data_IF_288252918986
#
_entry.id   IF_288252918986
#
_cell.length_a   1.000
_cell.length_b   1.000
_cell.length_c   1.000
_cell.angle_alpha   90.00
_cell.angle_beta   90.00
_cell.angle_gamma   90.00
#
_symmetry.space_group_name_H-M   'P 1'
#
loop_
_entity.id
_entity.type
_entity.pdbx_description
1 polymer ?
#
# COMPACT_ATOMS: atom_id res chain seq x y z
N UNK A 1 11.55 28.78 -23.72
CA UNK A 1 11.93 28.24 -22.31
C UNK A 1 11.62 26.96 -22.60
N UNK A 2 13.00 25.78 -22.44
CA UNK A 2 12.52 24.74 -22.54
C UNK A 2 11.64 23.78 -21.42
N UNK A 3 10.35 23.48 -21.96
CA UNK A 3 9.73 22.82 -21.06
C UNK A 3 10.43 21.64 -20.33
N UNK A 4 10.85 21.33 -18.96
CA UNK A 4 11.40 19.92 -18.50
C UNK A 4 10.38 19.10 -18.56
N UNK A 5 11.42 17.90 -19.13
CA UNK A 5 10.63 16.74 -19.12
C UNK A 5 9.46 16.39 -18.23
N UNK A 6 10.05 16.80 -17.24
CA UNK A 6 9.25 15.92 -15.88
C UNK A 6 7.70 16.79 -15.54
N UNK A 7 7.74 18.14 -16.34
CA UNK A 7 6.38 19.24 -16.44
C UNK A 7 5.58 18.75 -17.65
N UNK A 8 6.22 18.14 -18.66
CA UNK A 8 5.31 17.42 -19.56
C UNK A 8 4.70 16.46 -19.43
N UNK A 9 5.03 15.41 -18.72
CA UNK A 9 4.59 13.89 -18.27
C UNK A 9 3.22 14.26 -17.24
N UNK A 10 3.74 15.85 -16.20
CA UNK A 10 2.87 16.08 -15.44
C UNK A 10 1.50 16.25 -15.95
N UNK A 11 1.37 17.27 -17.11
CA UNK A 11 0.22 17.89 -17.92
C UNK A 11 -0.44 16.55 -18.73
N UNK A 12 0.61 15.71 -18.74
CA UNK A 12 0.04 14.64 -20.09
C UNK A 12 -1.50 13.71 -18.67
N UNK A 13 -0.73 13.34 -17.55
CA UNK A 13 -1.43 12.67 -16.70
C UNK A 13 -2.56 13.18 -16.31
N UNK A 14 -2.69 14.30 -16.05
CA UNK A 14 -3.56 15.92 -15.63
C UNK A 14 -4.21 15.33 -16.63
N UNK A 15 -4.33 15.85 -17.64
CA UNK A 15 -5.08 15.51 -19.17
C UNK A 15 -5.89 14.16 -19.01
N UNK A 16 -5.16 13.06 -18.74
CA UNK A 16 -5.57 11.85 -18.59
C UNK A 16 -6.26 11.45 -17.59
N UNK A 17 -6.53 11.91 -15.93
CA UNK A 17 -7.25 11.98 -15.06
C UNK A 17 -8.53 12.92 -15.39
N UNK A 18 -8.19 14.32 -16.14
CA UNK A 18 -9.31 14.87 -16.45
C UNK A 18 -10.62 14.15 -17.44
N UNK A 19 -10.10 13.53 -18.56
CA UNK A 19 -10.47 12.77 -19.51
C UNK A 19 -11.54 11.61 -18.98
N UNK A 20 -10.87 10.64 -18.12
CA UNK A 20 -11.00 10.20 -17.12
C UNK A 20 -12.74 10.34 -16.41
N UNK A 21 -12.55 11.51 -15.52
CA UNK A 21 -13.70 11.70 -14.63
C UNK A 21 -15.01 12.61 -15.16
N UNK A 22 -13.88 13.13 -16.86
CA UNK A 22 -15.36 13.54 -17.74
C UNK A 22 -16.15 12.21 -18.38
N UNK A 23 -15.69 11.15 -18.53
CA UNK A 23 -16.26 10.08 -18.83
C UNK A 23 -17.02 9.55 -18.09
N UNK A 24 -18.25 8.64 -18.52
CA UNK A 24 -19.31 7.99 -17.47
C UNK A 24 -18.95 7.10 -17.06
N UNK A 25 -18.85 6.68 -15.64
CA UNK A 25 -18.23 5.75 -14.88
C UNK A 25 -19.09 4.57 -15.52
N UNK A 26 -17.96 3.75 -15.87
CA UNK A 26 -18.01 2.29 -15.92
C UNK A 26 -18.32 1.50 -14.64
N UNK A 27 -18.88 0.12 -15.13
CA UNK A 27 -18.52 -0.58 -13.96
C UNK A 27 -17.55 -1.71 -13.78
N UNK A 28 -16.85 -1.11 -12.71
CA UNK A 28 -15.77 -1.75 -12.39
C UNK A 28 -15.62 -2.96 -12.67
N UNK A 29 -14.63 -3.72 -13.14
CA UNK A 29 -14.33 -4.95 -13.03
C UNK A 29 -13.52 -5.21 -12.21
N UNK A 30 -12.96 -4.96 -11.00
CA UNK A 30 -11.49 -4.93 -10.02
C UNK A 30 -10.57 -6.00 -10.21
N UNK A 31 -10.13 -4.67 -11.21
CA UNK A 31 -8.72 -4.46 -11.86
C UNK A 31 -7.87 -3.93 -11.26
N UNK A 32 -6.51 -4.09 -11.06
CA UNK A 32 -5.31 -3.21 -10.44
C UNK A 32 -5.42 -1.91 -11.44
N UNK A 33 -5.39 -2.07 -12.81
CA UNK A 33 -5.45 -0.73 -13.38
C UNK A 33 -6.66 0.27 -12.67
N UNK A 34 -7.86 -0.45 -13.18
CA UNK A 34 -9.01 0.12 -11.88
C UNK A 34 -8.89 0.96 -10.87
N UNK A 35 -7.91 0.02 -9.75
CA UNK A 35 -7.77 0.61 -8.41
C UNK A 35 -6.48 1.68 -8.62
N UNK A 36 -5.53 1.80 -9.19
CA UNK A 36 -4.66 2.51 -9.65
C UNK A 36 -5.16 4.09 -9.96
N UNK A 37 -6.21 3.69 -10.83
CA UNK A 37 -7.27 5.08 -11.44
C UNK A 37 -7.60 5.61 -10.46
N UNK A 38 -8.40 4.72 -9.40
CA UNK A 38 -9.13 5.16 -8.28
C UNK A 38 -8.29 6.01 -7.45
N UNK A 39 -7.36 5.34 -7.32
CA UNK A 39 -6.27 6.38 -6.27
C UNK A 39 -5.56 7.41 -6.77
N UNK A 40 -5.62 7.51 -8.01
CA UNK A 40 -4.87 8.63 -8.87
C UNK A 40 -6.47 9.59 -8.53
N UNK A 41 -7.36 9.59 -8.82
CA UNK A 41 -8.27 10.39 -9.11
C UNK A 41 -8.47 10.60 -7.64
N UNK A 42 -8.72 10.07 -6.09
CA UNK A 42 -8.77 10.27 -5.24
C UNK A 42 -7.47 11.00 -4.42
N UNK A 43 -6.35 10.86 -5.00
CA UNK A 43 -5.41 11.86 -4.82
C UNK A 43 -5.22 13.07 -5.49
N UNK A 44 -5.91 13.22 -6.75
CA UNK A 44 -6.25 14.34 -7.18
C UNK A 44 -7.07 15.36 -6.29
N UNK A 45 -8.31 14.99 -6.06
CA UNK A 45 -9.40 15.37 -5.43
C UNK A 45 -9.10 15.50 -3.65
N UNK A 46 -7.88 14.93 -3.46
CA UNK A 46 -7.38 15.46 -2.31
C UNK A 46 -6.64 16.73 -1.94
N UNK A 47 -6.02 16.87 -3.33
CA UNK A 47 -5.28 18.03 -3.60
C UNK A 47 -5.98 19.40 -4.06
N UNK A 48 -6.77 18.74 -4.68
CA UNK A 48 -7.75 20.26 -5.56
C UNK A 48 -8.96 20.82 -4.87
N UNK A 49 -9.48 19.75 -4.16
CA UNK A 49 -11.09 19.35 -4.24
C UNK A 49 -12.02 19.41 -5.13
N UNK A 50 -11.26 19.14 -6.22
CA UNK A 50 -12.19 18.95 -7.37
C UNK A 50 -12.45 17.40 -7.37
N UNK A 51 -13.33 16.94 -8.37
CA UNK A 51 -13.63 15.61 -8.26
C UNK A 51 -14.18 14.81 -7.67
N UNK A 52 -14.18 14.88 -6.29
CA UNK A 52 -14.29 14.00 -4.84
C UNK A 52 -15.81 13.48 -5.14
N UNK A 53 -16.76 14.01 -5.58
CA UNK A 53 -17.99 12.96 -5.54
C UNK A 53 -17.65 11.71 -6.25
N UNK A 54 -17.34 12.36 -7.80
CA UNK A 54 -16.78 11.20 -8.27
C UNK A 54 -15.59 9.91 -8.30
N UNK A 55 -14.49 10.61 -7.34
CA UNK A 55 -13.49 9.73 -6.55
C UNK A 55 -14.54 8.82 -5.95
N UNK A 56 -15.34 9.31 -5.13
CA UNK A 56 -15.94 8.71 -3.82
C UNK A 56 -17.12 7.29 -4.65
N UNK A 57 -17.48 7.81 -5.80
CA UNK A 57 -18.74 6.47 -6.30
C UNK A 57 -17.52 5.83 -7.26
N UNK A 58 -16.30 6.24 -7.78
CA UNK A 58 -15.79 4.93 -8.46
C UNK A 58 -15.39 3.91 -7.53
N UNK A 59 -14.45 4.81 -6.51
CA UNK A 59 -14.29 3.77 -5.00
C UNK A 59 -15.41 2.69 -4.51
N UNK A 60 -16.43 3.44 -4.36
CA UNK A 60 -17.13 2.96 -3.58
C UNK A 60 -17.69 1.45 -4.54
N UNK A 61 -17.94 1.71 -5.83
CA UNK A 61 -18.38 0.70 -7.05
C UNK A 61 -17.22 -0.49 -6.97
N UNK A 62 -15.64 0.06 -6.92
CA UNK A 62 -14.88 -0.73 -7.26
C UNK A 62 -14.83 -1.56 -5.95
N UNK A 63 -15.26 -0.84 -4.49
CA UNK A 63 -15.29 -2.40 -3.23
C UNK A 63 -16.26 -2.97 -2.80
N UNK A 64 -17.91 -2.39 -3.83
CA UNK A 64 -18.68 -3.41 -3.72
C UNK A 64 -18.71 -4.57 -5.11
N UNK A 65 -17.77 -4.14 -6.25
CA UNK A 65 -17.86 -4.92 -6.78
C UNK A 65 -16.83 -6.51 -6.94
N UNK A 66 -15.89 -5.65 -6.54
CA UNK A 66 -14.66 -6.81 -5.53
C UNK A 66 -14.86 -7.60 -4.35
N UNK A 67 -14.82 -8.96 -4.96
CA UNK A 67 -15.26 -10.18 -3.42
C UNK A 67 -14.13 -10.25 -3.18
N UNK A 68 -14.54 -10.10 -1.23
CA UNK A 68 -13.64 -10.05 -0.59
C UNK A 68 -12.01 -10.29 -0.67
N UNK A 69 -11.65 -11.55 -1.29
CA UNK A 69 -10.61 -12.38 -1.39
C UNK A 69 -10.06 -11.78 -2.84
N UNK A 70 -10.58 -10.77 -3.63
CA UNK A 70 -9.66 -10.16 -4.57
C UNK A 70 -9.27 -8.89 -4.36
N UNK A 71 -9.83 -8.24 -3.28
CA UNK A 71 -9.38 -7.28 -2.38
C UNK A 71 -8.14 -6.67 -2.14
N UNK A 72 -7.26 -7.90 -1.22
CA UNK A 72 -5.88 -8.10 -1.40
C UNK A 72 -5.17 -7.81 -2.87
N UNK A 73 -5.78 -8.10 -4.15
CA UNK A 73 -4.87 -7.85 -5.63
C UNK A 73 -5.28 -6.31 -5.55
N UNK A 74 -6.24 -5.86 -5.24
CA UNK A 74 -6.29 -4.20 -5.52
C UNK A 74 -5.03 -3.51 -4.69
N UNK A 75 -4.92 -3.88 -3.24
CA UNK A 75 -3.81 -2.93 -2.21
C UNK A 75 -2.62 -2.90 -3.19
N UNK A 76 -1.98 -2.06 -3.19
CA UNK A 76 -1.99 -0.94 -1.97
C UNK A 76 -3.27 0.29 -2.31
N UNK A 77 -3.69 0.17 -3.99
CA UNK A 77 -4.42 1.44 -4.12
C UNK A 77 -5.82 2.10 -3.72
N UNK A 78 -6.41 0.80 -3.41
CA UNK A 78 -7.91 1.11 -2.90
C UNK A 78 -7.82 1.48 -0.97
N UNK A 79 -6.73 0.94 -0.46
CA UNK A 79 -6.73 1.53 0.76
C UNK A 79 -6.26 2.89 1.12
N UNK A 80 -4.95 3.35 0.00
CA UNK A 80 -4.86 4.47 0.14
C UNK A 80 -5.47 5.53 -0.61
N UNK A 81 -6.90 4.93 -1.74
CA UNK A 81 -7.59 5.69 -1.84
C UNK A 81 -8.48 6.19 -0.97
N UNK A 82 -8.63 5.73 -0.02
CA UNK A 82 -9.54 5.71 1.23
C UNK A 82 -8.97 6.77 1.89
N UNK A 83 -7.73 6.71 2.30
CA UNK A 83 -6.96 7.58 3.00
C UNK A 83 -6.92 8.93 2.38
N UNK A 84 -6.73 8.98 0.96
CA UNK A 84 -6.93 10.08 0.85
C UNK A 84 -8.13 10.87 0.17
N UNK A 85 -9.06 10.35 0.30
CA UNK A 85 -10.31 10.71 0.52
C UNK A 85 -10.76 10.96 2.01
N UNK A 86 -10.02 9.94 2.74
CA UNK A 86 -10.85 10.89 4.02
C UNK A 86 -9.86 12.05 4.87
N UNK A 87 -8.99 12.34 4.36
CA UNK A 87 -7.90 13.24 5.21
C UNK A 87 -8.15 12.74 6.05
N UNK A 88 -7.95 14.15 6.99
CA UNK A 88 -7.62 14.02 8.44
C UNK A 88 -9.29 12.91 9.20
N UNK A 89 -10.36 13.41 8.31
CA UNK A 89 -11.47 13.27 8.69
C UNK A 89 -11.76 11.53 8.91
N UNK A 90 -12.93 11.28 9.74
CA UNK A 90 -13.42 9.56 9.61
C UNK A 90 -12.91 8.90 8.29
N UNK A 91 -12.12 7.58 8.16
CA UNK A 91 -11.87 6.47 7.20
C UNK A 91 -13.31 5.92 7.13
N UNK A 92 -13.74 5.97 5.52
CA UNK A 92 -15.03 5.45 5.59
C UNK A 92 -15.73 3.95 5.98
N UNK A 93 -14.63 3.37 5.36
CA UNK A 93 -14.22 1.95 5.17
C UNK A 93 -12.96 1.29 6.68
N UNK A 94 -13.17 1.93 7.54
CA UNK A 94 -11.91 1.40 8.34
C UNK A 94 -12.30 -0.04 8.72
N UNK A 95 -13.04 -0.12 9.08
CA UNK A 95 -13.68 -1.68 9.45
C UNK A 95 -13.45 -2.71 8.53
N UNK A 96 -13.88 -2.15 7.29
CA UNK A 96 -13.47 -3.13 5.99
C UNK A 96 -12.06 -3.47 5.91
N UNK A 97 -11.04 -2.01 5.82
CA UNK A 97 -9.90 -1.91 6.01
C UNK A 97 -9.18 -3.03 6.91
N UNK A 98 -9.96 -3.38 8.21
CA UNK A 98 -9.13 -3.89 9.16
C UNK A 98 -9.65 -5.00 9.06
N UNK A 99 -10.97 -5.66 8.48
CA UNK A 99 -11.11 -6.59 8.07
C UNK A 99 -10.29 -7.53 7.22
N UNK A 100 -9.75 -6.67 5.90
CA UNK A 100 -8.69 -7.03 4.94
C UNK A 100 -7.30 -7.36 5.89
N UNK A 101 -7.17 -6.43 6.28
CA UNK A 101 -5.99 -6.55 6.99
C UNK A 101 -5.94 -8.26 7.71
N UNK A 102 -6.65 -8.26 8.11
CA UNK A 102 -6.70 -9.82 8.82
C UNK A 102 -6.76 -10.54 8.06
N UNK A 103 -7.51 -10.48 7.49
CA UNK A 103 -7.27 -11.79 6.40
C UNK A 103 -5.98 -11.94 5.85
N UNK A 104 -5.22 -10.65 5.39
CA UNK A 104 -4.00 -10.75 4.88
C UNK A 104 -2.73 -11.74 5.95
N UNK A 105 -2.69 -11.26 7.12
CA UNK A 105 -2.45 -11.95 8.34
C UNK A 105 -2.70 -13.79 8.33
N UNK A 106 -3.76 -13.77 8.17
CA UNK A 106 -4.58 -15.23 7.92
C UNK A 106 -3.79 -15.96 7.28
N UNK A 107 -3.79 -15.25 6.17
CA UNK A 107 -2.69 -16.23 5.07
C UNK A 107 -1.23 -15.84 4.60
N UNK A 108 -0.69 -15.01 5.83
CA UNK A 108 0.55 -15.43 6.00
C UNK A 108 1.44 -16.68 6.34
N UNK A 109 2.53 -17.18 6.06
CA UNK A 109 2.38 -18.44 6.05
C UNK A 109 3.59 -18.01 7.20
N UNK A 110 3.48 -19.23 8.30
CA UNK A 110 4.79 -19.41 8.93
C UNK A 110 5.52 -20.14 9.22
N UNK A 111 6.21 -20.59 9.92
CA UNK A 111 7.22 -21.78 9.84
C UNK A 111 6.74 -22.72 10.61
N UNK A 112 5.12 -23.14 10.71
CA UNK A 112 4.34 -24.23 10.97
C UNK A 112 4.11 -24.67 9.97
N UNK A 113 3.37 -23.70 8.87
CA UNK A 113 2.99 -23.98 7.25
C UNK A 113 4.24 -24.26 6.41
N UNK A 114 5.18 -23.81 6.31
CA UNK A 114 6.66 -23.75 5.79
C UNK A 114 7.72 -25.07 6.16
N UNK A 115 7.52 -25.77 7.37
CA UNK A 115 8.92 -26.47 8.20
C UNK A 115 10.62 -25.63 7.59
N UNK A 116 11.40 -26.77 7.80
CA UNK A 116 12.24 -25.47 8.04
C UNK A 116 13.15 -25.59 5.96
N UNK A 117 12.59 -26.70 5.66
CA UNK A 117 12.84 -26.78 4.10
C UNK A 117 12.30 -25.72 3.53
N UNK A 118 11.59 -25.45 3.35
CA UNK A 118 10.88 -24.48 2.85
C UNK A 118 10.74 -22.91 3.85
N UNK A 119 11.84 -22.51 4.77
CA UNK A 119 11.63 -21.38 5.26
C UNK A 119 12.21 -20.07 5.02
N UNK A 120 12.35 -20.74 3.73
CA UNK A 120 12.53 -18.84 2.70
C UNK A 120 11.16 -18.66 1.98
N UNK A 121 9.64 -19.25 2.45
CA UNK A 121 8.78 -18.52 1.94
C UNK A 121 8.12 -17.98 3.24
N UNK A 122 8.53 -18.26 4.58
CA UNK A 122 7.89 -18.07 5.69
C UNK A 122 8.15 -16.34 5.67
N UNK A 123 6.51 -15.91 5.84
CA UNK A 123 6.55 -14.13 5.87
C UNK A 123 5.74 -14.00 4.56
N UNK A 124 5.50 -14.71 3.49
CA UNK A 124 4.94 -14.40 2.58
C UNK A 124 3.49 -14.67 2.69
N UNK A 125 2.53 -13.91 1.38
CA UNK A 125 1.60 -14.48 1.82
C UNK A 125 0.57 -14.74 0.87
N UNK A 126 -0.48 -16.04 0.72
CA UNK A 126 -1.11 -16.89 0.28
C UNK A 126 -2.51 -16.87 0.02
N UNK A 127 -3.39 -16.02 -1.25
CA UNK A 127 -4.48 -16.00 -0.79
C UNK A 127 -5.51 -17.12 -1.95
N UNK A 128 -5.59 -18.69 -1.44
CA UNK A 128 -5.61 -19.78 -1.79
C UNK A 128 -7.22 -19.39 -2.37
N UNK A 129 -7.22 -18.99 -3.69
CA UNK A 129 -8.71 -19.58 -4.46
C UNK A 129 -8.68 -20.69 -5.12
N UNK A 130 -7.26 -21.25 -5.36
CA UNK A 130 -6.87 -22.85 -6.37
C UNK A 130 -5.36 -23.04 -5.47
N UNK A 131 -5.76 -24.58 -5.09
CA UNK A 131 -4.41 -25.16 -3.98
C UNK A 131 -2.99 -24.38 -4.85
N UNK A 132 -1.89 -25.03 -3.28
CA UNK A 132 -0.99 -24.57 -3.41
C UNK A 132 0.00 -23.50 -4.11
N UNK A 133 -0.73 -22.36 -4.22
CA UNK A 133 0.07 -21.17 -4.59
C UNK A 133 1.18 -20.94 -3.99
N UNK A 134 2.42 -20.83 -3.85
CA UNK A 134 3.77 -20.85 -3.37
C UNK A 134 3.64 -19.14 -3.31
N UNK A 135 3.67 -18.30 -2.30
CA UNK A 135 3.74 -16.96 -2.42
C UNK A 135 5.19 -16.34 -3.45
N UNK A 136 4.10 -15.09 -4.34
CA UNK A 136 5.05 -14.41 -5.22
C UNK A 136 5.44 -12.95 -4.55
N UNK A 137 6.19 -12.44 -5.55
CA UNK A 137 6.34 -10.80 -5.15
C UNK A 137 4.93 -10.16 -4.68
N UNK A 138 3.52 -10.95 -5.72
CA UNK A 138 2.31 -10.23 -5.25
C UNK A 138 2.04 -9.89 -3.82
N UNK A 139 2.79 -10.73 -2.79
CA UNK A 139 2.68 -10.72 -1.45
C UNK A 139 3.32 -8.96 -0.93
N UNK A 140 3.78 -8.50 -1.65
CA UNK A 140 3.92 -6.79 -1.70
C UNK A 140 2.70 -5.89 -0.70
N UNK A 141 2.08 -6.27 -2.44
CA UNK A 141 0.53 -5.44 -2.26
C UNK A 141 -0.16 -5.23 -1.10
N UNK A 142 -0.49 -6.09 -0.62
CA UNK A 142 -0.85 -5.85 1.10
C UNK A 142 0.19 -5.08 1.88
N UNK A 143 1.21 -5.74 1.67
CA UNK A 143 2.11 -5.67 2.59
C UNK A 143 2.22 -3.95 2.71
N UNK A 144 2.53 -3.31 1.44
CA UNK A 144 2.60 -2.04 1.13
C UNK A 144 1.41 -1.00 2.17
N UNK A 145 0.77 -1.51 2.05
CA UNK A 145 -0.84 -1.14 2.85
C UNK A 145 -1.13 -1.20 4.28
N UNK A 146 -0.67 -2.55 4.61
CA UNK A 146 -0.69 -2.89 6.20
C UNK A 146 0.99 -1.92 6.84
N UNK A 147 1.43 -1.60 6.01
CA UNK A 147 2.68 -0.20 6.91
C UNK A 147 2.38 0.89 6.43
N UNK A 148 1.53 1.34 5.77
CA UNK A 148 0.57 2.20 5.60
C UNK A 148 -0.52 2.62 7.07
N UNK A 149 -0.99 1.40 7.48
CA UNK A 149 -1.95 1.13 7.97
C UNK A 149 -1.50 1.51 9.90
N UNK A 150 -0.24 0.71 9.90
CA UNK A 150 0.43 0.56 11.32
C UNK A 150 0.65 2.32 11.51
N UNK A 151 0.90 3.66 10.82
CA UNK A 151 0.98 4.46 11.59
C UNK A 151 -0.67 5.35 11.70
N UNK A 152 -1.38 4.52 10.91
CA UNK A 152 -2.92 5.60 10.77
C UNK A 152 -3.60 4.93 12.34
N UNK A 153 -3.83 5.88 13.18
CA UNK A 153 -4.41 5.58 14.42
C UNK A 153 -6.25 4.84 14.27
N UNK A 154 -6.53 5.67 13.07
CA UNK A 154 -7.72 5.09 12.95
C UNK A 154 -7.89 3.83 12.44
N UNK A 155 -6.71 3.39 11.92
CA UNK A 155 -6.41 1.91 11.36
C UNK A 155 -5.83 0.91 12.31
N UNK A 156 -5.08 1.36 13.46
CA UNK A 156 -4.46 0.43 14.34
C UNK A 156 -3.91 1.22 15.85
N UNK A 157 -5.15 0.72 16.41
CA UNK A 157 -4.46 1.04 17.91
C UNK A 157 -3.46 1.11 18.55
N UNK A 158 -3.08 1.83 19.51
CA UNK A 158 -1.60 1.88 20.14
C UNK A 158 -1.34 0.49 21.06
N UNK A 159 -2.31 -0.30 21.18
CA UNK A 159 -2.14 -1.64 21.84
C UNK A 159 -2.05 -2.54 20.54
N UNK A 160 -2.64 -2.54 19.76
CA UNK A 160 -2.46 -3.88 18.00
C UNK A 160 -1.35 -3.54 17.73
N UNK A 161 -0.47 -2.26 17.80
CA UNK A 161 0.87 -2.00 17.27
C UNK A 161 1.39 -2.96 17.28
N UNK A 162 2.11 -3.25 18.11
CA UNK A 162 3.14 -4.26 18.44
C UNK A 162 3.42 -5.37 17.81
N UNK A 163 1.82 -6.44 17.85
CA UNK A 163 1.25 -7.65 17.17
C UNK A 163 1.64 -6.88 15.46
N UNK A 164 1.50 -6.22 15.26
CA UNK A 164 1.55 -5.80 13.98
C UNK A 164 2.92 -4.92 13.23
N UNK A 165 3.27 -5.06 14.17
CA UNK A 165 4.71 -4.47 13.76
C UNK A 165 5.48 -6.36 13.73
N UNK A 166 5.25 -6.83 14.31
CA UNK A 166 6.13 -8.54 14.18
C UNK A 166 5.76 -9.47 13.15
N UNK A 167 4.19 -8.94 12.81
CA UNK A 167 3.87 -9.76 11.70
C UNK A 167 4.11 -8.86 10.22
N UNK A 168 4.79 -7.76 10.07
CA UNK A 168 5.30 -7.04 9.02
C UNK A 168 6.78 -7.46 9.14
N UNK A 169 7.61 -7.21 10.14
CA UNK A 169 8.48 -7.79 10.00
C UNK A 169 9.03 -9.34 9.47
N UNK A 170 8.01 -9.91 9.49
CA UNK A 170 8.24 -11.23 9.26
C UNK A 170 7.91 -11.20 7.45
N UNK A 171 6.67 -10.20 7.11
CA UNK A 171 6.40 -10.10 5.44
C UNK A 171 7.49 -9.45 4.82
N UNK A 172 8.15 -8.67 5.36
CA UNK A 172 9.38 -7.92 4.84
C UNK A 172 10.32 -8.81 5.01
N UNK A 173 10.98 -10.01 5.30
CA UNK A 173 11.71 -10.72 5.28
C UNK A 173 11.43 -11.60 4.25
N UNK A 174 10.39 -12.16 4.26
CA UNK A 174 10.35 -12.59 2.74
C UNK A 174 10.46 -11.65 1.51
N UNK A 175 10.39 -10.73 1.36
CA UNK A 175 10.26 -9.84 0.33
C UNK A 175 12.02 -9.42 0.52
N UNK A 176 12.32 -9.30 1.44
CA UNK A 176 13.98 -9.30 1.11
C UNK A 176 14.74 -10.77 0.64
N UNK A 177 13.93 -11.86 0.82
CA UNK A 177 14.22 -12.96 0.09
C UNK A 177 14.02 -13.26 -1.15
N UNK A 178 12.89 -12.66 -1.53
CA UNK A 178 12.98 -12.12 -3.36
C UNK A 178 14.07 -11.15 -3.51
N UNK A 179 14.86 -10.45 -3.12
CA UNK A 179 15.74 -9.59 -3.84
C UNK A 179 16.88 -10.35 -4.21
N UNK A 180 17.14 -10.00 -5.62
CA UNK A 180 18.50 -10.24 -5.96
C UNK A 180 19.42 -10.10 -5.55
N UNK A 181 20.41 -10.84 -4.36
CA UNK A 181 21.64 -10.73 -4.03
C UNK A 181 22.91 -11.29 -4.87
N UNK A 182 23.91 -11.09 -4.06
CA UNK A 182 24.97 -11.71 -5.34
C UNK A 182 24.92 -12.91 -5.56
N UNK A 183 24.29 -13.89 -5.03
CA UNK A 183 24.68 -14.86 -5.62
C UNK A 183 23.82 -15.33 -6.67
N UNK A 184 22.26 -14.69 -6.70
CA UNK A 184 21.51 -14.43 -7.84
C UNK A 184 21.70 -13.83 -9.02
N UNK A 185 22.93 -12.67 -8.63
CA UNK A 185 22.79 -11.71 -9.61
C UNK A 185 24.35 -12.50 -10.22
N UNK A 186 25.33 -13.40 -9.86
CA UNK A 186 26.15 -13.51 -10.71
C UNK A 186 25.73 -15.00 -11.53
N UNK A 187 24.25 -14.82 -11.70
CA UNK A 187 24.15 -15.72 -12.98
C UNK A 187 23.46 -15.13 -14.38
N UNK A 188 23.89 -13.34 -14.08
CA UNK A 188 23.55 -12.40 -15.38
C UNK A 188 24.64 -11.92 -15.78
N UNK A 189 24.69 -11.71 -17.06
CA UNK A 189 25.48 -10.98 -18.29
C UNK A 189 25.84 -9.55 -17.65
N UNK A 190 25.38 -8.97 -16.89
CA UNK A 190 25.69 -7.85 -16.30
C UNK A 190 24.92 -7.62 -14.54
N UNK A 191 25.69 -8.44 -13.49
CA UNK A 191 25.29 -8.43 -12.52
C UNK A 191 24.27 -7.13 -11.65
N UNK A 192 25.25 -5.73 -11.81
CA UNK A 192 25.23 -4.37 -11.63
C UNK A 192 24.02 -4.21 -11.99
N UNK A 193 23.62 -4.61 -12.94
CA UNK A 193 21.72 -4.32 -13.30
C UNK A 193 20.90 -4.87 -12.65
N UNK A 194 21.09 -6.23 -11.81
CA UNK A 194 20.54 -6.93 -11.61
C UNK A 194 19.80 -6.75 -10.09
N UNK A 195 21.77 -6.21 -9.09
CA UNK A 195 20.80 -6.75 -7.97
C UNK A 195 20.50 -5.53 -7.24
N UNK A 196 19.80 -6.32 -6.24
CA UNK A 196 18.65 -5.43 -5.57
C UNK A 196 17.37 -5.48 -5.88
N UNK A 197 17.13 -6.04 -7.48
CA UNK A 197 16.08 -5.84 -7.86
C UNK A 197 15.25 -6.92 -7.05
N UNK A 198 13.61 -7.33 -7.19
CA UNK A 198 13.22 -7.82 -7.03
C UNK A 198 12.43 -9.17 -7.94
N UNK A 199 12.53 -10.59 -7.79
CA UNK A 199 12.22 -11.41 -8.49
C UNK A 199 10.94 -12.07 -8.50
N UNK A 200 10.29 -12.38 -9.40
CA UNK A 200 8.84 -13.04 -9.54
C UNK A 200 8.58 -13.48 -8.10
N UNK A 201 9.02 -14.80 -7.95
CA UNK A 201 9.43 -15.77 -6.62
C UNK A 201 10.53 -16.56 -6.28
N UNK A 202 10.33 -16.96 -5.34
CA UNK A 202 11.82 -17.69 -4.82
C UNK A 202 13.14 -18.63 -5.64
N UNK A 203 12.16 -19.16 -6.50
CA UNK A 203 12.07 -19.96 -7.66
C UNK A 203 12.33 -19.63 -9.01
N UNK A 204 11.89 -18.19 -9.01
CA UNK A 204 11.73 -17.12 -10.53
C UNK A 204 12.25 -16.19 -10.47
N UNK A 205 13.70 -16.35 -11.52
CA UNK A 205 14.87 -15.36 -11.75
C UNK A 205 13.95 -14.04 -12.09
N UNK A 206 12.77 -13.93 -12.67
CA UNK A 206 12.01 -12.73 -13.87
C UNK A 206 12.06 -11.63 -12.41
N UNK A 207 12.37 -10.39 -12.53
CA UNK A 207 11.79 -8.88 -11.95
C UNK A 207 11.28 -8.59 -12.64
N UNK A 208 10.27 -8.53 -12.40
CA UNK A 208 9.02 -7.13 -12.90
C UNK A 208 9.00 -6.22 -12.10
N UNK A 209 9.60 -5.02 -12.94
CA UNK A 209 9.39 -3.47 -12.50
C UNK A 209 8.82 -3.54 -11.04
N UNK A 210 7.21 -3.76 -11.68
CA UNK A 210 6.22 -4.06 -10.52
C UNK A 210 6.70 -4.60 -9.12
N UNK A 211 7.11 -5.17 -9.18
CA UNK A 211 7.66 -6.30 -7.85
C UNK A 211 8.80 -5.34 -7.57
N UNK A 212 9.53 -4.34 -7.67
CA UNK A 212 11.04 -3.93 -7.33
C UNK A 212 10.16 -2.27 -6.82
N UNK A 213 9.18 -1.73 -7.85
CA UNK A 213 8.32 -0.89 -6.79
C UNK A 213 7.69 -1.12 -5.73
N UNK A 214 6.75 -1.97 -5.90
CA UNK A 214 6.14 -1.99 -4.80
C UNK A 214 6.36 -3.27 -3.37
N UNK A 215 7.80 -3.31 -3.58
CA UNK A 215 8.44 -3.54 -2.78
C UNK A 215 9.25 -2.70 -1.45
N UNK A 216 9.98 -2.11 -2.87
CA UNK A 216 10.10 -0.39 -2.83
C UNK A 216 9.06 0.87 -1.99
N UNK A 217 8.17 0.51 -2.36
CA UNK A 217 7.07 1.11 -1.70
C UNK A 217 6.56 0.58 -0.34
N UNK A 218 6.38 -0.75 -0.09
CA UNK A 218 6.23 -1.73 1.04
C UNK A 218 7.13 -1.24 2.25
N UNK A 219 9.08 -0.94 2.13
CA UNK A 219 9.53 -0.61 2.53
C UNK A 219 9.53 0.74 3.09
N UNK A 220 9.93 1.77 2.30
CA UNK A 220 9.41 2.92 2.47
C UNK A 220 8.04 3.37 3.47
N UNK A 221 7.11 2.52 3.48
CA UNK A 221 5.79 2.72 3.94
C UNK A 221 6.00 2.45 5.50
N UNK A 222 6.59 1.21 5.62
CA UNK A 222 7.46 0.32 7.18
C UNK A 222 7.88 1.57 7.56
N UNK A 223 9.30 1.95 7.02
CA UNK A 223 10.26 3.16 7.35
C UNK A 223 9.54 4.40 8.11
N UNK A 224 8.78 4.71 6.65
CA UNK A 224 7.71 5.92 7.05
C UNK A 224 6.86 5.59 8.75
N UNK A 225 6.41 4.36 8.77
CA UNK A 225 5.36 4.31 10.13
C UNK A 225 6.20 4.09 11.57
N UNK A 226 7.42 3.46 11.28
CA UNK A 226 8.30 3.02 12.30
C UNK A 226 9.00 4.63 12.94
N UNK A 227 8.83 5.45 12.18
CA UNK A 227 9.54 6.75 12.55
C UNK A 227 8.75 7.45 12.95
N UNK A 228 7.09 7.41 12.35
CA UNK A 228 6.26 8.18 12.89
C UNK A 228 5.92 7.40 14.31
N UNK A 229 5.43 6.49 14.45
CA UNK A 229 5.49 5.58 16.19
C UNK A 229 6.80 5.62 17.14
N UNK A 230 8.15 5.52 16.66
CA UNK A 230 9.27 6.48 17.29
C UNK A 230 8.80 7.58 18.28
N UNK A 231 8.41 8.38 17.13
CA UNK A 231 8.38 10.10 17.74
C UNK A 231 7.24 9.79 18.31
N UNK A 232 5.99 9.95 18.61
CA UNK A 232 5.02 9.16 19.04
C UNK A 232 5.42 8.57 20.68
N UNK A 233 5.99 7.72 20.32
CA UNK A 233 6.89 7.21 21.71
C UNK A 233 7.36 8.05 22.69
N UNK A 234 8.29 8.91 22.06
CA UNK A 234 9.02 10.20 22.50
C UNK A 234 8.26 10.96 23.11
N UNK A 235 7.19 11.66 22.22
CA UNK A 235 6.54 12.97 22.91
C UNK A 235 5.31 12.48 23.51
N UNK A 236 5.09 11.93 24.24
CA UNK A 236 3.59 11.44 24.68
C UNK A 236 2.45 12.54 25.16
N UNK A 237 2.78 13.94 24.56
CA UNK A 237 2.00 15.30 25.17
C UNK A 237 1.46 15.78 24.05
N UNK A 238 1.52 15.22 22.93
CA UNK A 238 0.76 16.03 21.47
C UNK A 238 -0.65 15.48 21.43
N UNK A 239 -1.54 15.72 21.88
CA UNK A 239 -2.89 15.55 21.90
C UNK A 239 -3.03 15.98 19.93
N UNK A 240 -3.40 14.75 19.20
CA UNK A 240 -4.07 14.89 18.19
C UNK A 240 -5.05 15.77 18.13
N UNK A 241 -5.56 17.53 18.12
CA UNK A 241 -6.44 18.01 17.83
C UNK A 241 -6.03 19.28 18.29
N UNK A 242 -5.50 20.67 18.81
CA UNK A 242 -5.68 21.39 18.74
C UNK A 242 -6.17 22.72 17.82
N UNK A 243 -7.22 22.69 18.26
CA UNK A 243 -8.45 23.73 17.28
C UNK A 243 -7.64 25.33 17.52
N UNK A 244 -8.24 26.11 16.02
CA UNK A 244 -7.54 27.30 16.03
C UNK A 244 -7.29 28.03 17.00
N UNK A 245 -6.25 29.18 17.03
CA UNK A 245 -5.89 29.87 18.28
C UNK A 245 -7.39 31.27 18.07
N UNK A 246 -7.82 31.04 19.49
CA UNK A 246 -8.67 31.73 20.19
C UNK A 246 -7.98 33.18 20.40
N UNK A 247 -8.71 34.16 19.33
CA UNK A 247 -8.79 35.28 19.43
C UNK A 247 -8.80 36.04 21.05
N UNK A 248 -7.75 36.30 21.68
CA UNK A 248 -7.26 37.23 22.68
C UNK A 248 -7.70 38.80 22.77
N UNK A 249 -8.82 38.48 23.30
CA UNK A 249 -9.94 39.87 24.08
C UNK A 249 -8.95 40.56 24.57
N UNK A 250 -8.61 41.67 23.82
CA UNK A 250 -8.48 42.92 25.01
C UNK A 250 -8.88 43.32 25.88
N UNK A 251 -8.09 43.11 27.06
CA UNK A 251 -8.97 44.64 28.33
C UNK A 251 -8.37 45.74 28.67
N UNK A 252 -8.50 46.44 29.29
CA UNK A 252 -8.22 47.70 29.46
C UNK A 252 -6.84 47.81 30.36
#
# INVERSE_FOLDING_TARGET
>A
MPTHPICARCSTCESMLAAHTAAPLATPRGTVAEAVLAWAVAERAARTGQDRAFAESQLRALVRETPKGGMVGLMPWVGWAELALAGEGPVASAVYLREVRDAVWTYQLTLRDTGIEERDLQGGIVFTSGGLSLPTWNSARPIAFAATMLRDPRLTTPEEMPGEVVRLIDAMRFLQQLAAGPAVAAFSGRPELVRGGIRAAVWDPHQPPEATALAMLATAELLRSLDTVERAARDPQTPAGSGPPGTGAERP
#
